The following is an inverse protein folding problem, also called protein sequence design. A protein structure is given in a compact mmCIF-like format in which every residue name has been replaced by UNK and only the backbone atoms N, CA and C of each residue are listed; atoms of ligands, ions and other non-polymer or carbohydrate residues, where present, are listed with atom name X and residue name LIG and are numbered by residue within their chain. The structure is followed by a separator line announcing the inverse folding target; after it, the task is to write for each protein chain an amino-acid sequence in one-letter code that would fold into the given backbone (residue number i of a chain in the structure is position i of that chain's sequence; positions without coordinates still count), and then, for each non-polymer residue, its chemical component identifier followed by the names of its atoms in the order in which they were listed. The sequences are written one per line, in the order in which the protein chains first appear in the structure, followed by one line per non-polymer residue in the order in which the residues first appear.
data_IF_985917274426
#
_entry.id   IF_985917274426
#
_cell.length_a   1.000
_cell.length_b   1.000
_cell.length_c   1.000
_cell.angle_alpha   90.00
_cell.angle_beta   90.00
_cell.angle_gamma   90.00
#
_symmetry.space_group_name_H-M   'P 1'
#
loop_
_entity.id
_entity.type
_entity.pdbx_description
1 polymer ?
#
# COMPACT_ATOMS: atom_id res chain seq x y z
N UNK A 1 -7.34 20.08 -29.98
CA UNK A 1 -7.03 18.20 -28.97
C UNK A 1 -8.48 17.39 -29.51
N UNK A 2 -7.76 16.76 -30.44
CA UNK A 2 -9.09 15.18 -30.67
C UNK A 2 -8.91 14.40 -29.11
N UNK A 3 -9.56 13.72 -29.45
CA UNK A 3 -9.97 12.58 -28.12
C UNK A 3 -8.95 11.71 -27.77
N UNK A 4 -8.76 11.12 -27.19
CA UNK A 4 -7.40 10.38 -26.63
C UNK A 4 -7.81 8.63 -27.75
N UNK A 5 -7.38 7.82 -28.12
CA UNK A 5 -7.97 6.85 -29.30
C UNK A 5 -6.66 5.41 -29.00
N UNK A 6 -6.23 5.84 -27.82
CA UNK A 6 -5.34 4.85 -27.09
C UNK A 6 -6.44 3.78 -26.55
N UNK A 7 -5.89 2.38 -27.31
CA UNK A 7 -6.78 1.28 -26.73
C UNK A 7 -5.69 0.25 -26.29
N UNK A 8 -6.76 -0.48 -25.00
CA UNK A 8 -6.03 -1.72 -24.89
C UNK A 8 -7.08 -2.74 -25.36
N UNK A 9 -6.35 -3.91 -26.12
CA UNK A 9 -7.53 -5.19 -26.64
C UNK A 9 -7.11 -6.36 -26.21
N UNK A 10 -7.62 -7.34 -26.21
CA UNK A 10 -7.50 -9.12 -25.71
C UNK A 10 -8.18 -9.52 -27.15
N UNK A 11 -7.62 -9.72 -28.13
CA UNK A 11 -8.26 -10.27 -29.27
C UNK A 11 -7.68 -11.57 -29.61
N UNK A 12 -8.70 -12.62 -29.78
CA UNK A 12 -8.22 -14.06 -29.53
C UNK A 12 -7.08 -14.49 -28.79
N UNK A 13 -6.94 -14.33 -27.60
CA UNK A 13 -6.16 -14.63 -26.71
C UNK A 13 -5.05 -13.52 -26.82
N UNK A 14 -4.72 -13.22 -27.70
CA UNK A 14 -3.32 -12.29 -27.91
C UNK A 14 -3.83 -11.16 -27.67
N UNK A 15 -3.10 -10.27 -26.32
CA UNK A 15 -2.66 -9.26 -25.96
C UNK A 15 -2.76 -7.81 -26.96
N UNK A 16 -3.26 -7.11 -27.45
CA UNK A 16 -2.96 -6.13 -28.33
C UNK A 16 -3.15 -4.46 -27.21
N UNK A 17 -2.19 -3.75 -27.74
CA UNK A 17 -1.91 -1.97 -27.51
C UNK A 17 -1.81 -0.89 -28.74
N UNK A 18 -2.52 -0.27 -28.38
CA UNK A 18 -1.57 0.96 -29.20
C UNK A 18 -1.81 2.46 -28.59
N UNK A 19 -0.46 2.98 -28.48
CA UNK A 19 -0.75 4.40 -27.85
C UNK A 19 -0.48 5.56 -28.91
N UNK A 20 -1.07 6.72 -29.07
CA UNK A 20 -1.04 7.46 -29.98
C UNK A 20 -0.39 7.56 -31.47
N UNK A 21 0.50 8.38 -32.04
CA UNK A 21 0.82 8.07 -33.51
C UNK A 21 1.68 6.65 -33.38
N UNK A 22 1.07 5.52 -33.60
CA UNK A 22 1.61 4.34 -33.51
C UNK A 22 2.08 4.30 -34.62
N UNK A 23 1.80 4.75 -35.65
CA UNK A 23 2.24 4.70 -37.45
C UNK A 23 3.58 5.30 -37.60
N UNK A 24 3.67 6.55 -37.05
CA UNK A 24 5.01 6.87 -36.97
C UNK A 24 4.34 8.14 -38.46
N UNK A 25 3.28 9.01 -38.18
CA UNK A 25 2.80 9.54 -39.24
C UNK A 25 3.48 10.98 -39.07
N UNK A 26 4.04 11.40 -37.99
CA UNK A 26 4.34 12.47 -37.65
C UNK A 26 5.24 12.80 -38.38
N UNK A 27 6.04 13.59 -38.63
CA UNK A 27 7.12 14.00 -39.76
C UNK A 27 8.33 13.52 -39.11
N UNK A 28 9.51 13.15 -39.57
CA UNK A 28 10.89 13.27 -39.12
C UNK A 28 10.87 12.32 -37.78
N UNK A 29 9.66 11.50 -37.30
CA UNK A 29 9.70 10.64 -36.43
C UNK A 29 10.56 9.43 -36.62
N UNK A 30 11.14 8.75 -35.34
CA UNK A 30 11.78 7.88 -35.41
C UNK A 30 11.51 6.31 -34.50
N UNK A 31 11.47 5.26 -35.17
CA UNK A 31 11.09 4.33 -34.59
C UNK A 31 11.74 3.25 -34.05
N UNK A 32 11.67 2.79 -32.52
CA UNK A 32 12.16 0.88 -32.42
C UNK A 32 11.57 -0.09 -32.41
N UNK A 33 11.90 -1.24 -32.91
CA UNK A 33 11.09 -2.33 -33.22
C UNK A 33 12.05 -3.50 -32.21
N UNK A 34 10.76 -4.23 -31.99
CA UNK A 34 11.55 -5.87 -31.21
C UNK A 34 10.41 -6.53 -31.80
N UNK A 35 11.11 -7.78 -32.46
CA UNK A 35 10.12 -9.17 -32.71
C UNK A 35 10.58 -10.22 -32.55
N UNK A 36 9.86 -11.13 -31.82
CA UNK A 36 10.63 -12.00 -31.30
C UNK A 36 9.56 -13.36 -32.18
N UNK A 37 9.73 -13.99 -32.63
CA UNK A 37 8.87 -14.91 -33.55
C UNK A 37 8.36 -16.29 -33.23
N UNK A 38 9.49 -16.58 -32.28
CA UNK A 38 9.17 -17.65 -31.41
C UNK A 38 8.15 -17.66 -30.41
N UNK A 39 8.17 -16.08 -29.26
CA UNK A 39 6.78 -16.03 -28.49
C UNK A 39 5.92 -15.39 -29.03
N UNK A 40 5.69 -15.11 -30.32
CA UNK A 40 4.78 -14.31 -31.36
C UNK A 40 4.72 -13.45 -30.51
N UNK A 41 5.63 -11.98 -30.11
CA UNK A 41 5.78 -10.70 -29.80
C UNK A 41 6.11 -9.68 -30.72
N UNK A 42 5.34 -9.09 -30.72
CA UNK A 42 6.14 -7.79 -31.77
C UNK A 42 5.69 -6.38 -31.02
N UNK A 43 6.56 -5.47 -30.59
CA UNK A 43 7.13 -4.21 -29.66
C UNK A 43 7.12 -2.99 -30.75
N UNK A 44 6.69 -2.07 -30.76
CA UNK A 44 7.09 -0.95 -31.64
C UNK A 44 7.14 0.65 -30.71
N UNK A 45 8.07 1.03 -30.67
CA UNK A 45 7.68 2.65 -30.17
C UNK A 45 7.97 3.70 -31.20
N UNK A 46 7.19 5.11 -31.31
CA UNK A 46 7.32 6.08 -32.47
C UNK A 46 7.83 7.07 -30.85
N UNK A 47 8.96 7.74 -31.23
CA UNK A 47 9.71 8.94 -30.63
C UNK A 47 9.41 9.93 -31.90
N UNK A 48 10.14 11.88 -31.15
CA UNK A 48 10.47 12.58 -31.99
C UNK A 48 12.24 12.58 -32.67
N UNK A 49 11.75 13.60 -33.66
CA UNK A 49 13.47 13.43 -34.17
C UNK A 49 14.49 14.06 -32.77
N UNK A 50 13.98 14.52 -32.10
CA UNK A 50 15.13 14.79 -30.98
C UNK A 50 14.83 13.16 -29.86
N UNK A 51 14.16 12.46 -30.01
CA UNK A 51 14.63 11.33 -28.91
C UNK A 51 13.89 11.65 -27.70
N UNK A 52 12.99 12.81 -27.33
CA UNK A 52 12.72 12.86 -26.25
C UNK A 52 11.41 13.10 -25.54
N UNK A 53 10.79 12.96 -26.57
CA UNK A 53 9.26 12.83 -26.98
C UNK A 53 8.93 11.16 -27.12
N UNK A 54 7.74 10.61 -26.71
CA UNK A 54 6.68 9.58 -26.93
C UNK A 54 6.04 9.82 -27.67
N UNK A 55 5.33 9.32 -29.27
CA UNK A 55 5.04 10.32 -30.04
C UNK A 55 3.58 8.51 -30.10
N UNK A 56 4.12 7.43 -30.18
CA UNK A 56 3.08 6.17 -30.17
C UNK A 56 3.97 5.07 -29.90
N UNK A 57 2.71 3.96 -29.27
CA UNK A 57 3.40 2.70 -29.35
C UNK A 57 2.47 1.75 -29.71
N UNK A 58 3.01 0.35 -30.56
CA UNK A 58 2.53 -0.62 -30.87
C UNK A 58 2.98 -1.49 -29.85
N UNK A 59 1.93 -2.37 -29.19
CA UNK A 59 1.98 -3.72 -28.40
C UNK A 59 1.51 -5.08 -29.34
N UNK A 60 2.29 -6.20 -29.40
CA UNK A 60 0.93 -6.96 -29.67
C UNK A 60 1.53 -8.72 -29.28
N UNK A 61 0.85 -9.54 -28.46
CA UNK A 61 1.57 -10.55 -27.89
C UNK A 61 1.80 -10.79 -26.24
N UNK A 62 2.32 -9.38 -25.63
CA UNK A 62 2.85 -8.93 -24.59
C UNK A 62 2.32 -7.46 -24.46
N UNK A 63 1.61 -6.78 -23.44
CA UNK A 63 1.37 -5.47 -23.32
C UNK A 63 1.93 -5.40 -21.68
N UNK A 64 2.86 -5.61 -21.41
CA UNK A 64 3.03 -5.07 -20.10
C UNK A 64 3.43 -3.94 -19.77
N UNK A 65 4.31 -3.26 -20.79
CA UNK A 65 5.14 -1.87 -21.01
C UNK A 65 3.91 -0.65 -21.16
N UNK A 66 2.07 -1.52 -21.38
CA UNK A 66 1.35 -0.32 -21.98
C UNK A 66 1.02 1.04 -20.97
N UNK A 67 0.88 0.09 -19.47
CA UNK A 67 0.74 1.47 -18.56
C UNK A 67 1.93 2.49 -18.69
N UNK A 68 2.92 2.25 -18.51
CA UNK A 68 4.19 3.03 -18.42
C UNK A 68 4.44 3.78 -19.71
N UNK A 69 4.32 3.20 -20.61
CA UNK A 69 3.99 4.22 -21.95
C UNK A 69 3.36 4.88 -22.20
N UNK A 70 2.29 4.45 -21.82
CA UNK A 70 0.94 5.23 -21.81
C UNK A 70 1.07 6.20 -21.04
N UNK A 71 1.63 6.25 -19.92
CA UNK A 71 2.39 7.36 -19.11
C UNK A 71 2.86 8.55 -19.36
N UNK A 72 3.54 7.81 -19.78
CA UNK A 72 5.46 8.85 -20.61
C UNK A 72 4.68 9.70 -21.97
N UNK A 73 3.63 8.88 -22.78
CA UNK A 73 3.20 9.78 -23.52
C UNK A 73 2.13 10.59 -23.28
N UNK A 74 1.31 10.58 -22.46
CA UNK A 74 -0.35 11.13 -21.62
C UNK A 74 0.48 12.73 -20.97
N UNK A 75 1.48 12.56 -20.21
CA UNK A 75 2.28 13.15 -19.19
C UNK A 75 3.57 13.74 -20.32
N UNK A 76 3.95 14.02 -21.79
CA UNK A 76 5.22 14.31 -22.19
C UNK A 76 6.29 13.95 -21.11
N UNK A 77 6.34 13.15 -20.38
CA UNK A 77 7.42 12.61 -19.64
C UNK A 77 9.02 12.61 -20.80
N UNK A 78 9.93 13.11 -20.31
CA UNK A 78 10.94 12.88 -21.48
C UNK A 78 11.66 11.41 -21.25
N UNK A 79 11.79 10.89 -22.83
CA UNK A 79 12.67 9.44 -22.91
C UNK A 79 13.95 9.61 -22.40
N UNK A 80 14.40 8.04 -21.73
CA UNK A 80 15.81 7.99 -21.21
C UNK A 80 16.70 8.01 -22.21
N UNK A 81 17.87 8.11 -22.79
CA UNK A 81 19.03 8.39 -23.49
C UNK A 81 18.82 6.75 -24.99
N UNK A 82 18.25 5.90 -24.03
CA UNK A 82 17.91 4.48 -24.93
C UNK A 82 16.24 4.18 -24.42
N UNK A 83 15.61 4.83 -25.70
CA UNK A 83 14.43 4.27 -25.71
C UNK A 83 13.79 3.28 -25.80
N UNK A 84 14.61 2.49 -26.83
CA UNK A 84 14.50 1.01 -27.25
C UNK A 84 14.46 -0.08 -26.24
N UNK A 85 15.12 0.78 -24.43
CA UNK A 85 14.42 -0.49 -23.34
C UNK A 85 13.41 -0.42 -22.91
N UNK A 86 12.85 0.80 -23.24
CA UNK A 86 11.37 0.50 -23.41
C UNK A 86 10.43 -0.72 -23.29
N UNK A 87 11.51 -1.57 -24.77
CA UNK A 87 10.50 -2.24 -25.53
C UNK A 87 10.70 -3.36 -25.76
N UNK A 88 12.09 -3.68 -25.11
CA UNK A 88 13.35 -4.88 -25.32
C UNK A 88 12.63 -5.13 -24.24
N UNK A 89 12.72 -7.20 -24.49
CA UNK A 89 13.09 -7.98 -22.86
C UNK A 89 14.15 -8.09 -21.99
N UNK A 90 13.99 -8.02 -20.58
CA UNK A 90 14.57 -7.79 -19.74
C UNK A 90 15.77 -9.20 -19.67
N UNK A 91 17.15 -8.77 -20.01
CA UNK A 91 18.02 -9.62 -20.24
C UNK A 91 19.18 -9.33 -19.09
N UNK A 92 19.68 -10.24 -18.35
CA UNK A 92 20.62 -10.06 -17.26
C UNK A 92 20.52 -8.75 -16.64
N UNK A 93 19.65 -8.29 -15.18
CA UNK A 93 19.91 -7.67 -14.83
C UNK A 93 20.00 -6.17 -14.39
N UNK A 94 18.96 -5.89 -15.73
CA UNK A 94 18.84 -4.91 -15.99
C UNK A 94 17.43 -4.91 -15.48
N UNK A 95 17.06 -3.87 -13.89
CA UNK A 95 15.90 -3.85 -13.72
C UNK A 95 14.93 -3.39 -14.77
N UNK A 96 13.41 -3.61 -14.31
CA UNK A 96 12.24 -2.39 -15.42
C UNK A 96 12.64 -1.84 -14.54
N UNK A 97 12.78 -0.51 -15.22
CA UNK A 97 12.55 1.01 -14.76
C UNK A 97 10.84 0.94 -14.41
N UNK A 98 10.68 0.91 -12.81
CA UNK A 98 9.69 1.63 -12.12
C UNK A 98 9.94 3.09 -12.10
N UNK A 99 9.12 4.03 -12.36
CA UNK A 99 9.44 5.43 -12.34
C UNK A 99 9.34 5.50 -10.62
N UNK A 100 10.98 5.88 -10.15
CA UNK A 100 11.09 6.40 -9.09
C UNK A 100 10.72 7.46 -8.74
N UNK A 101 10.65 7.84 -7.81
CA UNK A 101 10.87 9.63 -7.22
C UNK A 101 11.42 10.58 -8.01
N UNK A 102 12.79 9.70 -8.46
CA UNK A 102 13.52 10.88 -9.00
C UNK A 102 13.25 10.79 -10.63
N UNK A 103 12.60 10.10 -10.95
CA UNK A 103 11.97 9.84 -12.37
C UNK A 103 10.25 10.80 -12.96
N UNK A 104 10.02 11.67 -11.70
CA UNK A 104 8.93 12.02 -11.89
C UNK A 104 9.31 13.47 -12.05
N UNK A 105 8.51 14.41 -13.37
CA UNK A 105 9.30 15.70 -13.48
C UNK A 105 8.68 16.24 -12.59
N UNK A 106 8.97 17.38 -12.29
CA UNK A 106 8.72 19.12 -11.51
C UNK A 106 6.96 19.33 -11.47
N UNK A 107 6.45 19.10 -12.76
CA UNK A 107 4.63 19.52 -12.66
C UNK A 107 4.11 18.53 -12.34
N UNK A 108 5.00 17.16 -11.53
CA UNK A 108 3.69 15.78 -11.03
C UNK A 108 3.50 16.14 -9.78
N UNK A 109 2.25 16.27 -9.86
CA UNK A 109 1.30 16.36 -8.26
C UNK A 109 1.79 15.59 -7.25
N UNK A 110 1.97 16.00 -5.98
CA UNK A 110 2.50 15.17 -4.47
C UNK A 110 1.24 15.02 -3.89
N UNK A 111 1.00 16.24 -3.72
CA UNK A 111 -0.59 16.99 -2.55
C UNK A 111 -1.46 17.37 -3.38
N UNK A 112 -2.54 16.23 -3.19
CA UNK A 112 -3.72 17.06 -3.97
C UNK A 112 -4.67 17.69 -3.38
N UNK A 113 -4.43 17.67 -1.89
CA UNK A 113 -5.05 18.68 -0.70
C UNK A 113 -4.74 20.00 -1.21
N UNK A 114 -3.80 20.33 -1.25
CA UNK A 114 -2.84 21.34 -1.27
C UNK A 114 -2.83 21.87 -2.69
N UNK A 115 -2.59 21.05 -3.56
CA UNK A 115 -2.10 20.92 -4.74
C UNK A 115 -0.69 21.19 -5.52
N UNK A 116 0.05 20.80 -4.13
CA UNK A 116 1.62 20.64 -4.03
C UNK A 116 2.10 19.97 -5.45
N UNK A 117 3.24 20.40 -6.20
CA UNK A 117 4.13 20.01 -7.27
C UNK A 117 5.15 19.29 -7.05
N UNK A 118 6.08 18.21 -7.18
CA UNK A 118 7.63 17.93 -6.68
C UNK A 118 8.30 19.05 -7.06
N UNK A 119 8.47 19.83 -8.07
CA UNK A 119 9.09 20.95 -8.13
C UNK A 119 9.34 21.96 -6.96
N UNK A 120 7.64 22.28 -6.13
CA UNK A 120 7.56 23.14 -5.18
C UNK A 120 8.04 22.50 -3.99
N UNK A 121 8.29 21.15 -4.04
CA UNK A 121 8.92 20.31 -2.91
C UNK A 121 10.15 20.71 -2.95
N UNK A 122 11.26 20.45 -4.19
CA UNK A 122 11.93 20.74 -4.54
C UNK A 122 12.81 22.07 -4.40
N UNK A 123 11.97 23.01 -4.82
CA UNK A 123 12.33 24.87 -4.35
C UNK A 123 12.39 25.02 -3.03
N UNK A 124 11.42 24.11 -2.38
CA UNK A 124 11.26 24.40 -0.50
C UNK A 124 12.45 24.11 0.15
N UNK A 125 12.69 22.80 -0.74
CA UNK A 125 14.28 22.00 -0.10
C UNK A 125 15.40 23.05 -0.51
N UNK A 126 15.41 23.23 -1.40
CA UNK A 126 16.49 24.40 -1.82
C UNK A 126 16.60 26.01 -1.12
N UNK A 127 15.23 26.04 -0.55
CA UNK A 127 15.22 27.14 -0.03
C UNK A 127 15.39 27.12 2.18
N UNK A 128 15.97 25.79 1.98
CA UNK A 128 16.54 25.46 3.38
C UNK A 128 15.38 24.07 4.42
N UNK A 129 14.34 24.21 3.49
CA UNK A 129 13.14 23.14 4.20
C UNK A 129 13.70 21.51 3.78
N UNK A 130 14.47 21.31 5.76
CA UNK A 130 14.98 20.15 5.28
C UNK A 130 14.09 18.87 6.34
N UNK A 131 13.10 19.09 6.75
CA UNK A 131 12.19 18.40 7.79
C UNK A 131 10.63 18.18 7.35
N UNK A 132 9.97 17.32 7.53
CA UNK A 132 8.75 17.46 7.66
C UNK A 132 8.34 18.27 8.11
N UNK A 133 8.13 18.72 9.58
CA UNK A 133 7.90 20.26 9.98
C UNK A 133 7.79 21.23 9.39
N UNK A 134 8.79 21.57 8.34
CA UNK A 134 9.03 23.01 7.97
C UNK A 134 8.08 22.82 6.45
N UNK A 135 8.33 21.55 5.71
CA UNK A 135 7.97 21.14 4.89
C UNK A 135 6.67 21.33 4.78
N UNK A 136 5.69 20.73 5.82
CA UNK A 136 4.52 20.73 6.10
C UNK A 136 4.00 22.34 6.37
N UNK A 137 4.94 23.56 7.13
CA UNK A 137 4.70 24.97 7.36
C UNK A 137 4.74 25.82 6.41
N UNK A 138 5.84 25.48 5.11
CA UNK A 138 6.03 26.28 3.82
C UNK A 138 4.95 25.96 2.72
N UNK A 139 5.09 24.60 2.28
CA UNK A 139 4.31 23.92 0.98
C UNK A 139 2.72 23.73 1.76
N UNK A 140 2.38 23.52 3.16
CA UNK A 140 1.13 22.81 3.39
C UNK A 140 0.98 21.49 2.60
N UNK A 141 2.15 20.72 2.22
CA UNK A 141 1.60 19.03 1.41
C UNK A 141 1.90 18.41 2.93
N UNK A 142 1.31 17.56 3.45
CA UNK A 142 0.92 16.61 4.47
C UNK A 142 0.19 17.35 5.50
N UNK A 143 -0.02 18.56 5.63
CA UNK A 143 -0.77 19.28 6.81
C UNK A 143 -2.06 19.14 6.72
N UNK A 144 -3.15 18.60 5.63
CA UNK A 144 -4.38 18.32 5.75
C UNK A 144 -4.77 17.20 5.96
N UNK A 145 -4.48 16.22 5.30
CA UNK A 145 -4.79 14.94 5.38
C UNK A 145 -4.02 13.81 5.57
N UNK A 146 -2.50 14.49 6.07
CA UNK A 146 -1.40 13.53 5.69
C UNK A 146 -1.07 12.44 5.11
N UNK A 147 -1.70 12.63 3.94
CA UNK A 147 -1.50 11.14 2.78
C UNK A 147 -0.36 10.99 1.65
N UNK A 148 0.10 12.42 1.49
CA UNK A 148 1.39 12.39 0.86
C UNK A 148 2.26 12.55 1.80
N UNK A 149 2.58 12.37 3.17
CA UNK A 149 3.76 12.66 3.66
C UNK A 149 4.43 11.66 3.60
N UNK A 150 4.50 10.38 3.56
CA UNK A 150 5.60 9.34 3.00
C UNK A 150 6.27 9.73 1.47
N UNK A 151 5.37 10.60 0.82
CA UNK A 151 5.73 10.50 -1.03
C UNK A 151 7.24 12.20 -0.20
N UNK A 152 6.11 12.36 0.04
CA UNK A 152 6.73 14.26 0.14
C UNK A 152 8.38 13.90 0.41
N UNK A 153 8.72 13.14 1.98
CA UNK A 153 9.77 12.85 2.63
C UNK A 153 10.31 12.34 1.57
N UNK A 154 9.93 11.36 0.76
CA UNK A 154 10.64 10.38 -0.22
C UNK A 154 11.10 11.79 -1.19
N UNK A 155 10.25 12.83 -2.03
CA UNK A 155 11.23 13.69 -3.28
C UNK A 155 11.78 14.50 -2.28
N UNK A 156 11.50 15.32 -0.88
CA UNK A 156 12.17 15.79 0.26
C UNK A 156 14.00 15.10 0.14
N UNK A 157 13.97 13.88 0.45
CA UNK A 157 15.49 13.11 0.94
C UNK A 157 16.37 13.17 -0.47
N UNK A 158 15.68 12.81 -1.23
CA UNK A 158 16.23 12.57 -3.13
C UNK A 158 16.79 14.00 -2.74
N UNK A 159 15.88 15.25 -3.04
CA UNK A 159 16.29 16.49 -3.54
C UNK A 159 17.58 17.19 -2.28
N UNK A 160 17.41 16.67 -1.01
CA UNK A 160 18.88 16.89 -0.22
C UNK A 160 19.85 15.91 -0.56
N UNK A 161 20.05 14.62 -0.80
CA UNK A 161 21.28 14.12 -1.29
C UNK A 161 21.78 14.54 -2.80
N UNK A 162 20.83 15.25 -3.33
CA UNK A 162 21.70 15.90 -4.98
C UNK A 162 22.09 17.06 -4.64
N UNK A 163 21.99 18.03 -3.48
CA UNK A 163 22.46 18.87 -3.26
C UNK A 163 23.80 18.44 -1.79
N UNK A 164 24.09 17.59 -1.79
CA UNK A 164 25.13 17.22 -0.80
C UNK A 164 25.06 17.36 0.84
N UNK A 165 23.56 17.43 0.70
CA UNK A 165 23.09 17.82 2.15
C UNK A 165 22.64 16.27 3.30
N UNK A 166 22.82 16.36 4.16
CA UNK A 166 22.83 15.15 5.18
C UNK A 166 21.38 14.94 5.42
N UNK A 167 21.47 13.58 5.00
CA UNK A 167 19.96 13.29 5.21
C UNK A 167 20.06 12.23 6.43
N UNK A 168 19.38 12.65 7.60
CA UNK A 168 19.63 11.72 8.49
C UNK A 168 18.28 10.76 8.74
N UNK A 169 18.58 9.91 9.19
CA UNK A 169 17.76 8.62 9.00
C UNK A 169 16.66 8.35 10.29
N UNK A 170 16.72 9.58 11.47
CA UNK A 170 16.81 9.35 12.69
C UNK A 170 14.99 9.16 12.52
N UNK A 171 14.38 8.67 13.87
CA UNK A 171 13.01 8.90 13.99
C UNK A 171 12.40 9.76 14.43
N UNK A 172 13.06 10.59 15.56
CA UNK A 172 12.62 11.89 15.86
C UNK A 172 13.95 12.39 16.66
N UNK A 173 13.58 13.44 17.12
CA UNK A 173 14.57 13.90 18.35
C UNK A 173 15.52 13.22 19.03
N UNK A 174 14.40 12.62 19.95
CA UNK A 174 14.23 11.29 21.08
C UNK A 174 15.11 10.37 20.61
N UNK A 175 15.52 9.69 19.37
CA UNK A 175 16.14 8.73 19.12
C UNK A 175 16.87 8.38 17.65
N UNK A 176 18.20 8.67 17.85
CA UNK A 176 19.05 8.98 16.68
C UNK A 176 19.33 7.42 14.96
N UNK A 177 18.18 6.72 15.42
CA UNK A 177 17.74 5.42 15.07
C UNK A 177 16.80 5.63 13.69
N UNK A 178 16.48 4.97 12.69
CA UNK A 178 15.80 4.72 12.10
C UNK A 178 14.21 3.78 12.87
N UNK A 179 13.18 3.26 12.11
CA UNK A 179 12.64 2.49 12.32
C UNK A 179 13.08 1.04 12.23
N UNK A 180 13.90 0.51 11.52
CA UNK A 180 14.36 -0.72 10.77
C UNK A 180 15.55 -1.08 12.51
N UNK A 181 16.67 -0.15 12.31
CA UNK A 181 17.93 -0.01 13.25
C UNK A 181 16.71 0.05 14.80
N UNK A 182 15.58 0.25 15.28
CA UNK A 182 15.22 0.02 16.69
C UNK A 182 14.33 -1.02 16.41
N UNK A 183 13.80 -1.56 15.33
CA UNK A 183 13.52 -3.18 15.59
C UNK A 183 14.58 -3.83 15.84
N UNK A 184 16.01 -3.80 14.97
CA UNK A 184 17.14 -4.45 15.84
C UNK A 184 17.42 -4.65 16.26
N UNK A 185 17.58 -3.10 18.01
CA UNK A 185 18.02 -3.03 18.71
C UNK A 185 16.99 -3.22 19.71
N UNK A 186 15.58 -3.65 19.71
CA UNK A 186 14.71 -4.17 20.16
C UNK A 186 14.47 -5.62 20.49
N UNK A 187 15.08 -6.48 19.33
CA UNK A 187 15.26 -7.91 19.35
C UNK A 187 16.43 -8.22 19.79
N UNK A 188 17.62 -7.62 19.65
CA UNK A 188 18.95 -7.93 19.70
C UNK A 188 18.86 -8.03 21.71
N UNK A 189 18.49 -6.33 22.03
CA UNK A 189 18.83 -5.89 23.46
C UNK A 189 17.16 -6.81 23.92
N UNK A 190 16.58 -8.10 23.65
CA UNK A 190 14.76 -8.48 24.14
C UNK A 190 14.64 -7.23 25.33
N UNK A 191 14.21 -6.18 24.41
CA UNK A 191 13.78 -5.03 25.44
C UNK A 191 11.99 -5.20 24.88
N UNK A 192 11.23 -5.10 26.37
CA UNK A 192 10.27 -5.05 26.26
C UNK A 192 9.25 -3.81 26.77
N UNK A 193 10.21 -2.90 27.27
CA UNK A 193 9.45 -1.51 27.85
C UNK A 193 9.66 -0.18 26.65
N UNK A 194 8.87 0.59 27.00
CA UNK A 194 9.57 2.00 26.23
C UNK A 194 11.06 2.65 27.23
N UNK A 195 10.53 2.51 28.55
CA UNK A 195 11.29 3.26 29.44
C UNK A 195 13.09 2.13 29.11
N UNK A 196 12.75 1.14 29.02
CA UNK A 196 14.50 0.47 28.70
C UNK A 196 15.13 0.45 27.50
N UNK A 197 13.85 1.10 26.68
CA UNK A 197 14.46 1.43 25.29
C UNK A 197 14.91 3.02 25.62
N UNK A 198 14.11 3.51 26.06
CA UNK A 198 14.61 5.15 26.16
C UNK A 198 16.18 5.10 26.88
N UNK A 199 16.03 4.40 28.22
CA UNK A 199 16.94 4.79 28.59
C UNK A 199 18.00 4.63 27.94
N UNK A 200 18.32 3.09 27.02
CA UNK A 200 19.38 2.39 26.57
C UNK A 200 19.72 3.17 25.22
N UNK A 201 18.66 3.61 24.34
CA UNK A 201 19.22 4.06 23.08
C UNK A 201 18.22 5.61 22.73
N UNK A 202 17.83 6.03 23.33
CA UNK A 202 17.00 7.61 23.29
C UNK A 202 17.53 8.36 24.60
N UNK A 203 16.72 9.58 24.10
CA UNK A 203 16.80 10.73 25.59
C UNK A 203 15.47 10.84 25.86
N UNK A 204 15.28 12.15 26.72
CA UNK A 204 14.07 12.47 26.72
C UNK A 204 12.74 11.99 27.60
N UNK A 205 11.37 12.43 26.76
CA UNK A 205 10.56 11.81 27.39
C UNK A 205 9.41 11.22 26.44
N UNK A 206 10.22 11.14 25.16
CA UNK A 206 9.12 10.73 23.97
C UNK A 206 8.29 11.16 23.36
N UNK A 207 8.07 11.29 22.09
CA UNK A 207 6.84 12.04 21.48
C UNK A 207 5.95 10.86 20.82
N UNK A 208 4.29 11.60 20.47
CA UNK A 208 3.63 11.12 19.08
C UNK A 208 4.27 10.53 17.95
N UNK A 209 5.52 10.50 17.52
CA UNK A 209 6.16 9.43 16.85
C UNK A 209 7.14 8.56 17.13
N UNK A 210 7.59 8.49 18.37
CA UNK A 210 8.65 6.92 19.17
C UNK A 210 7.86 6.54 20.10
N UNK A 211 6.64 6.74 20.51
CA UNK A 211 5.71 5.99 21.65
C UNK A 211 5.23 4.98 20.54
N UNK A 212 4.15 5.64 20.11
CA UNK A 212 3.24 4.35 18.78
C UNK A 212 4.50 3.64 17.77
N UNK A 213 5.13 4.03 17.40
CA UNK A 213 6.14 3.29 16.97
C UNK A 213 7.13 2.10 17.55
N UNK A 214 7.50 2.45 19.11
CA UNK A 214 8.08 1.52 19.97
C UNK A 214 6.94 0.58 20.46
N UNK A 215 5.84 1.07 20.87
CA UNK A 215 4.50 -0.21 20.79
C UNK A 215 4.52 -0.65 19.77
N UNK A 216 4.21 -0.55 18.51
CA UNK A 216 3.81 -1.35 17.16
C UNK A 216 5.41 -1.88 16.79
N UNK A 217 6.59 -1.89 17.25
CA UNK A 217 7.91 -2.62 17.31
C UNK A 217 7.80 -3.92 18.66
N UNK A 218 7.39 -3.69 19.38
CA UNK A 218 7.47 -4.34 20.40
C UNK A 218 6.15 -5.14 20.13
N UNK A 219 5.52 -5.24 20.04
CA UNK A 219 4.34 -6.02 19.39
C UNK A 219 4.62 -6.60 18.37
N UNK A 220 4.71 -6.23 17.41
CA UNK A 220 5.52 -7.31 16.52
C UNK A 220 6.72 -8.12 16.71
N UNK A 221 7.60 -8.14 17.85
CA UNK A 221 8.71 -9.02 18.47
C UNK A 221 8.34 -9.47 19.39
N UNK A 222 6.85 -9.57 20.27
CA UNK A 222 6.55 -9.98 21.39
C UNK A 222 5.35 -10.57 21.38
N UNK A 223 4.55 -10.06 20.21
CA UNK A 223 3.06 -10.52 20.50
C UNK A 223 2.53 -9.97 21.66
N UNK A 224 2.44 -9.05 22.38
CA UNK A 224 2.21 -8.72 23.72
C UNK A 224 0.64 -7.49 23.41
N UNK A 225 -0.49 -7.79 24.04
CA UNK A 225 -1.29 -7.22 23.51
C UNK A 225 -1.28 -5.65 24.12
N UNK A 226 -1.36 -4.71 22.95
CA UNK A 226 -1.38 -3.62 23.08
C UNK A 226 -1.90 -2.58 23.98
N UNK A 227 -3.03 -2.72 24.82
CA UNK A 227 -3.91 -2.03 25.76
C UNK A 227 -3.28 -3.15 27.30
N UNK A 228 -2.48 -3.78 27.33
CA UNK A 228 -1.48 -3.92 28.65
C UNK A 228 -1.17 -2.29 28.94
N UNK A 229 -1.13 -2.61 30.45
CA UNK A 229 -1.62 -1.37 30.95
C UNK A 229 -0.56 -0.53 30.91
N UNK A 230 0.48 -1.22 31.01
CA UNK A 230 2.17 -0.63 30.75
C UNK A 230 2.20 -0.30 29.53
N UNK A 231 1.78 -0.62 28.19
CA UNK A 231 2.02 -0.63 26.73
C UNK A 231 0.52 0.52 26.20
N UNK A 232 -0.17 0.82 26.83
CA UNK A 232 -1.70 1.03 26.60
C UNK A 232 -1.38 2.68 26.42
N UNK A 233 -0.45 3.38 27.32
CA UNK A 233 -0.18 5.13 27.46
C UNK A 233 0.75 5.17 25.83
N UNK A 234 1.45 4.05 25.22
CA UNK A 234 2.24 4.37 23.92
C UNK A 234 1.71 4.16 22.78
N UNK A 235 -0.09 3.79 22.66
CA UNK A 235 -0.80 3.75 21.71
C UNK A 235 -1.31 5.52 21.27
N UNK A 236 -1.61 5.74 19.95
CA UNK A 236 -2.36 6.90 19.55
C UNK A 236 -3.97 6.36 19.66
N UNK A 237 -4.68 8.03 20.22
CA UNK A 237 -5.55 7.79 20.45
C UNK A 237 -6.66 6.66 19.81
N UNK A 238 -6.63 6.77 18.52
CA UNK A 238 -7.16 5.16 17.82
C UNK A 238 -7.24 3.95 18.37
N UNK A 239 -5.88 3.42 18.36
CA UNK A 239 -5.78 2.18 19.10
C UNK A 239 -6.12 2.12 20.91
N UNK A 240 -5.54 3.31 21.29
CA UNK A 240 -6.22 3.01 22.73
C UNK A 240 -7.74 2.92 22.71
N UNK A 241 -9.00 3.95 22.37
CA UNK A 241 -10.17 3.40 22.06
C UNK A 241 -10.43 2.59 21.06
N UNK A 242 -9.75 1.22 20.82
CA UNK A 242 -10.21 0.93 19.97
C UNK A 242 -11.35 1.22 18.65
N UNK A 243 -11.49 2.96 18.47
CA UNK A 243 -12.30 3.65 18.05
C UNK A 243 -11.22 4.81 16.80
N UNK A 244 -12.41 5.36 16.03
CA UNK A 244 -12.03 6.49 15.13
C UNK A 244 -12.24 7.98 15.48
N UNK A 245 -11.16 8.49 16.09
CA UNK A 245 -11.61 9.79 16.11
C UNK A 245 -12.13 10.11 15.18
N UNK A 246 -13.40 11.21 15.22
CA UNK A 246 -13.87 12.35 14.17
C UNK A 246 -13.65 13.39 14.39
N UNK A 247 -13.54 14.64 12.76
CA UNK A 247 -13.79 15.51 13.38
C UNK A 247 -14.37 16.13 14.94
N UNK A 248 -15.87 15.89 14.93
CA UNK A 248 -16.39 16.84 16.11
C UNK A 248 -15.73 16.30 17.35
N UNK A 249 -14.69 15.23 17.65
CA UNK A 249 -14.46 14.55 19.02
C UNK A 249 -15.39 13.34 19.12
N UNK A 250 -16.22 13.11 18.29
CA UNK A 250 -16.50 11.44 18.46
C UNK A 250 -15.91 10.43 17.82
N UNK A 251 -16.16 9.08 17.87
CA UNK A 251 -15.92 8.07 17.76
C UNK A 251 -16.95 7.17 16.75
N UNK A 252 -15.89 6.67 15.57
CA UNK A 252 -16.50 5.46 15.48
C UNK A 252 -15.91 4.12 14.97
N UNK A 253 -17.21 3.50 15.54
CA UNK A 253 -16.93 1.63 15.92
C UNK A 253 -17.34 0.90 15.28
N UNK A 254 -16.35 0.06 14.29
CA UNK A 254 -16.08 -0.86 13.38
C UNK A 254 -16.15 -2.25 14.17
N UNK A 255 -17.11 -3.06 14.25
CA UNK A 255 -17.00 -4.44 14.49
C UNK A 255 -16.71 -5.38 13.66
N UNK A 256 -15.35 -6.66 13.81
CA UNK A 256 -15.10 -7.55 13.11
C UNK A 256 -16.22 -7.87 12.65
N UNK A 257 -16.55 -8.42 11.27
CA UNK A 257 -17.22 -9.14 10.14
C UNK A 257 -15.83 -10.03 9.59
N UNK A 258 -15.45 -10.88 10.03
CA UNK A 258 -14.36 -11.73 9.27
C UNK A 258 -14.44 -12.29 8.15
N UNK A 259 -13.85 -11.57 6.86
CA UNK A 259 -14.29 -12.42 5.42
C UNK A 259 -15.55 -11.68 4.89
N UNK A 260 -15.83 -10.37 5.72
CA UNK A 260 -17.46 -9.92 5.02
C UNK A 260 -18.47 -10.93 6.08
N UNK A 261 -18.67 -11.61 6.54
CA UNK A 261 -19.31 -12.57 6.93
C UNK A 261 -20.27 -12.29 8.91
N UNK A 262 -21.40 -12.20 8.10
CA UNK A 262 -22.75 -11.87 9.29
C UNK A 262 -23.44 -12.72 9.36
N UNK A 263 -23.81 -13.11 10.82
CA UNK A 263 -25.11 -13.61 10.64
C UNK A 263 -26.62 -12.94 10.91
N UNK A 264 -27.12 -13.20 10.78
CA UNK A 264 -28.82 -12.51 10.48
C UNK A 264 -28.84 -11.96 12.22
N UNK A 265 -28.32 -12.71 13.71
CA UNK A 265 -28.89 -11.77 14.72
C UNK A 265 -27.72 -11.08 15.26
N UNK A 266 -26.46 -11.28 14.70
CA UNK A 266 -25.33 -10.27 14.94
C UNK A 266 -25.68 -8.92 13.69
N UNK A 267 -26.42 -8.99 12.41
CA UNK A 267 -26.61 -8.04 11.79
C UNK A 267 -27.83 -6.89 12.42
N UNK A 268 -29.04 -7.52 13.27
CA UNK A 268 -29.93 -7.06 14.15
C UNK A 268 -28.82 -6.73 15.36
N UNK A 269 -28.65 -7.10 16.29
CA UNK A 269 -27.72 -6.56 16.93
C UNK A 269 -27.01 -5.14 16.46
N UNK A 270 -25.96 -5.45 16.00
CA UNK A 270 -25.22 -3.98 15.10
C UNK A 270 -26.70 -3.13 15.22
N UNK A 271 -27.45 -3.52 14.15
CA UNK A 271 -28.69 -1.83 13.97
C UNK A 271 -29.11 -1.97 15.18
N UNK A 272 -29.64 -2.43 15.88
CA UNK A 272 -30.18 -2.12 17.87
C UNK A 272 -28.73 -1.22 17.86
N UNK A 273 -28.01 -1.73 18.28
CA UNK A 273 -27.02 -1.09 19.20
C UNK A 273 -26.65 0.43 18.33
N UNK A 274 -26.44 0.60 16.95
CA UNK A 274 -26.39 1.54 16.38
C UNK A 274 -28.13 2.75 16.43
N UNK A 275 -29.12 2.14 16.53
CA UNK A 275 -30.18 2.99 17.08
C UNK A 275 -29.92 3.15 18.38
N UNK A 276 -30.03 2.82 19.08
CA UNK A 276 -29.69 2.89 20.67
C UNK A 276 -28.73 3.71 21.02
N UNK A 277 -27.61 4.36 20.85
CA UNK A 277 -26.39 5.50 20.64
C UNK A 277 -26.58 5.90 19.69
N UNK A 278 -27.70 6.42 19.00
CA UNK A 278 -27.74 7.50 17.59
C UNK A 278 -26.71 7.26 16.38
N UNK A 279 -26.47 6.44 15.96
CA UNK A 279 -25.27 6.47 15.56
C UNK A 279 -25.42 6.06 14.13
N UNK A 280 -24.57 7.13 12.98
CA UNK A 280 -24.91 6.73 11.78
C UNK A 280 -24.10 5.48 11.23
N UNK A 281 -24.30 4.72 10.17
CA UNK A 281 -24.41 3.73 9.75
C UNK A 281 -23.95 3.57 8.39
N UNK A 282 -22.92 3.04 7.87
CA UNK A 282 -22.23 2.73 6.63
C UNK A 282 -21.39 1.65 6.46
N UNK A 283 -21.95 0.95 5.43
CA UNK A 283 -20.98 -0.27 4.57
C UNK A 283 -20.40 0.16 3.97
N UNK A 284 -18.69 -0.56 4.54
CA UNK A 284 -17.58 -0.18 3.84
C UNK A 284 -17.80 -1.01 2.49
N UNK A 285 -15.88 -0.64 2.08
CA UNK A 285 -15.73 -1.50 1.10
C UNK A 285 -14.69 -2.34 1.76
N UNK A 286 -14.39 -2.67 2.99
CA UNK A 286 -13.88 -3.83 3.44
C UNK A 286 -15.14 -4.54 3.92
N UNK A 287 -16.05 -4.79 3.62
CA UNK A 287 -17.30 -5.78 3.98
C UNK A 287 -18.00 -5.84 5.42
N UNK A 288 -18.11 -4.06 6.26
CA UNK A 288 -18.09 -4.21 7.39
C UNK A 288 -19.26 -2.49 7.39
N UNK A 289 -19.72 -3.28 8.56
CA UNK A 289 -20.20 -2.12 9.12
C UNK A 289 -20.01 -1.05 9.90
N UNK A 290 -19.33 0.45 9.65
CA UNK A 290 -19.03 1.60 10.26
C UNK A 290 -20.28 2.13 10.99
N UNK A 291 -19.71 1.98 12.31
CA UNK A 291 -20.81 3.12 12.88
C UNK A 291 -20.31 4.16 13.57
N UNK A 292 -21.04 5.31 13.48
CA UNK A 292 -19.98 7.62 13.53
C UNK A 292 -20.94 7.69 14.53
N UNK A 293 -20.35 8.34 15.33
CA UNK A 293 -21.15 9.40 16.05
C UNK A 293 -20.86 9.00 18.00
N UNK A 294 -20.03 8.03 18.36
CA UNK A 294 -20.02 7.38 19.47
C UNK A 294 -18.91 8.41 20.55
N UNK A 295 -19.44 9.05 21.58
CA UNK A 295 -18.69 9.33 22.67
C UNK A 295 -18.13 8.46 23.20
N UNK A 296 -16.73 9.46 24.22
CA UNK A 296 -15.92 8.63 24.53
C UNK A 296 -16.39 7.31 25.62
N UNK A 297 -16.97 8.38 26.64
CA UNK A 297 -17.81 7.63 27.57
C UNK A 297 -18.49 6.39 27.27
N UNK A 298 -19.22 6.45 25.90
CA UNK A 298 -19.90 5.50 25.60
C UNK A 298 -19.04 4.26 25.39
N UNK A 299 -18.09 4.11 24.84
CA UNK A 299 -17.23 3.53 24.42
C UNK A 299 -17.23 1.65 24.92
N UNK A 300 -16.71 1.76 25.77
CA UNK A 300 -17.08 0.63 26.85
C UNK A 300 -18.40 0.63 26.67
N UNK A 301 -19.78 0.73 26.63
CA UNK A 301 -20.74 0.01 26.75
C UNK A 301 -21.31 -0.21 25.72
N UNK A 302 -21.18 0.43 24.46
CA UNK A 302 -20.62 -0.15 23.16
C UNK A 302 -20.22 -1.42 22.76
N UNK A 303 -19.15 -1.68 23.16
CA UNK A 303 -17.82 -2.87 22.90
C UNK A 303 -18.39 -4.05 23.98
N UNK A 304 -18.94 -3.49 25.04
CA UNK A 304 -19.52 -4.97 25.91
C UNK A 304 -20.95 -5.48 25.19
N UNK A 305 -22.02 -4.58 24.66
CA UNK A 305 -23.07 -5.10 23.64
C UNK A 305 -22.56 -5.73 22.28
N UNK A 306 -21.46 -4.86 21.77
CA UNK A 306 -20.88 -5.71 20.26
C UNK A 306 -20.46 -7.27 21.11
N UNK A 307 -19.58 -7.20 21.80
CA UNK A 307 -18.87 -8.39 23.14
C UNK A 307 -19.97 -9.39 23.06
N UNK A 308 -21.35 -9.17 24.16
CA UNK A 308 -22.60 -9.99 23.58
C UNK A 308 -23.01 -10.55 22.91
N UNK A 309 -23.02 -9.75 21.91
CA UNK A 309 -23.64 -9.70 20.44
C UNK A 309 -22.52 -11.10 19.30
N UNK A 310 -21.16 -11.19 20.19
CA UNK A 310 -20.34 -12.00 19.26
C UNK A 310 -19.58 -11.47 18.41
N UNK A 311 -19.42 -10.02 18.50
CA UNK A 311 -18.03 -9.70 18.05
C UNK A 311 -16.93 -9.11 18.36
N UNK A 312 -15.98 -8.82 18.38
CA UNK A 312 -14.87 -8.20 19.02
C UNK A 312 -14.41 -6.85 17.86
N UNK A 313 -13.13 -5.92 18.03
CA UNK A 313 -12.57 -4.75 17.11
C UNK A 313 -12.31 -5.25 16.19
N UNK A 314 -12.87 -4.64 14.89
CA UNK A 314 -12.28 -4.76 13.74
C UNK A 314 -10.85 -4.32 13.74
N UNK A 315 -10.53 -3.38 14.73
CA UNK A 315 -8.98 -2.74 14.63
C UNK A 315 -8.98 -1.79 13.00
N UNK A 316 -9.56 -1.02 12.96
CA UNK A 316 -10.66 -0.57 11.63
C UNK A 316 -9.30 0.80 10.97
N UNK A 317 -8.92 0.99 12.20
CA UNK A 317 -7.90 2.38 12.00
C UNK A 317 -6.50 1.96 12.58
N UNK A 318 -6.10 0.62 13.14
CA UNK A 318 -4.80 0.41 13.67
C UNK A 318 -3.73 -0.14 12.21
N UNK A 319 -2.51 0.54 13.21
CA UNK A 319 -1.44 0.03 12.01
C UNK A 319 -1.46 -1.51 11.72
N UNK A 320 -2.19 -2.68 11.62
CA UNK A 320 -2.51 -3.42 11.62
C UNK A 320 -3.19 -4.35 10.25
N UNK A 321 -3.33 -5.66 10.65
CA UNK A 321 -4.25 -6.24 9.86
C UNK A 321 -6.00 -5.34 10.03
N UNK A 322 -6.13 -4.74 8.75
CA UNK A 322 -7.82 -3.98 8.66
C UNK A 322 -8.65 -5.23 8.33
N UNK A 323 -9.05 -5.81 7.12
CA UNK A 323 -9.59 -6.58 6.61
C UNK A 323 -9.08 -7.64 5.88
N UNK A 324 -9.47 -8.67 5.86
CA UNK A 324 -9.71 -9.59 4.62
C UNK A 324 -11.17 -9.68 4.09
N UNK A 325 -10.81 -8.96 2.60
CA UNK A 325 -11.93 -9.22 1.64
C UNK A 325 -11.92 -10.41 1.27
N UNK A 326 -13.45 -11.19 0.97
CA UNK A 326 -14.07 -12.03 0.33
C UNK A 326 -14.45 -11.62 -0.78
N UNK A 327 -14.95 -12.65 -1.95
CA UNK A 327 -16.05 -13.08 -2.54
C UNK A 327 -16.72 -14.10 -2.15
N UNK A 328 -17.87 -14.78 -2.29
CA UNK A 328 -18.63 -15.54 -1.67
C UNK A 328 -18.09 -17.12 -2.17
N UNK A 329 -16.92 -17.22 -3.18
CA UNK A 329 -15.91 -18.45 -3.73
C UNK A 329 -17.22 -19.34 -4.16
N UNK A 330 -16.69 -20.87 -4.10
CA UNK A 330 -16.99 -21.91 -4.65
C UNK A 330 -18.48 -22.33 -3.72
N UNK A 331 -18.57 -21.49 -2.40
CA UNK A 331 -19.80 -21.80 -1.51
C UNK A 331 -21.04 -21.50 -2.27
N UNK A 332 -21.16 -20.37 -3.31
CA UNK A 332 -22.27 -19.56 -3.41
C UNK A 332 -22.47 -19.23 -4.94
N UNK A 333 -21.05 -19.43 -5.57
CA UNK A 333 -20.89 -18.52 -6.69
C UNK A 333 -20.64 -19.37 -7.79
N UNK A 334 -21.81 -19.55 -8.97
CA UNK A 334 -21.51 -20.97 -9.75
C UNK A 334 -20.12 -20.35 -10.89
N UNK A 335 -19.01 -19.48 -10.38
CA UNK A 335 -18.02 -19.53 -10.77
C UNK A 335 -16.70 -19.33 -10.44
N UNK A 336 -17.36 -20.08 -8.92
CA UNK A 336 -16.51 -20.27 -7.84
C UNK A 336 -15.33 -21.56 -7.98
N UNK A 337 -14.23 -20.95 -8.12
CA UNK A 337 -13.13 -22.23 -8.21
C UNK A 337 -12.90 -23.08 -6.88
N UNK A 338 -12.63 -21.95 -6.01
CA UNK A 338 -12.01 -22.84 -4.83
C UNK A 338 -13.38 -21.88 -3.64
N UNK A 339 -12.82 -22.02 -2.18
CA UNK A 339 -13.81 -21.72 -1.10
C UNK A 339 -12.66 -20.30 -0.55
N UNK A 340 -12.90 -19.49 -1.28
CA UNK A 340 -12.34 -18.47 -0.82
C UNK A 340 -12.88 -17.48 0.52
N UNK A 341 -14.30 -18.05 0.77
CA UNK A 341 -14.77 -17.33 2.35
C UNK A 341 -13.74 -18.16 3.39
N UNK A 342 -14.00 -19.37 3.32
CA UNK A 342 -13.14 -20.24 4.40
C UNK A 342 -11.41 -19.66 4.33
N UNK A 343 -11.23 -19.52 3.47
CA UNK A 343 -9.89 -19.07 3.37
C UNK A 343 -9.74 -17.68 3.75
N UNK A 344 -10.18 -16.82 3.38
CA UNK A 344 -10.41 -15.47 3.99
C UNK A 344 -10.64 -15.41 5.69
N UNK A 345 -11.25 -16.11 6.00
CA UNK A 345 -11.74 -16.97 7.56
C UNK A 345 -10.71 -16.65 8.46
N UNK A 346 -9.90 -17.86 7.92
CA UNK A 346 -8.55 -18.52 8.33
C UNK A 346 -7.85 -17.56 8.12
N UNK A 347 -7.52 -16.81 7.10
CA UNK A 347 -6.27 -15.65 7.67
C UNK A 347 -6.61 -14.47 8.17
N UNK A 348 -7.99 -13.77 8.26
CA UNK A 348 -8.16 -13.08 9.07
C UNK A 348 -8.16 -13.52 10.70
N UNK A 349 -8.46 -14.62 10.96
CA UNK A 349 -8.02 -15.31 12.32
C UNK A 349 -6.80 -15.36 13.15
N UNK A 350 -5.99 -16.17 11.78
CA UNK A 350 -4.39 -15.55 11.97
C UNK A 350 -3.74 -14.62 11.96
N UNK A 351 -4.22 -13.67 11.21
CA UNK A 351 -3.64 -12.36 11.13
C UNK A 351 -3.67 -10.89 12.11
N UNK A 352 -5.41 -11.33 12.57
CA UNK A 352 -5.53 -10.16 13.67
C UNK A 352 -4.77 -10.21 14.22
N UNK A 353 -4.74 -9.27 14.79
CA UNK A 353 -3.81 -7.99 15.56
C UNK A 353 -2.42 -7.82 15.27
N UNK A 354 -1.83 -8.37 14.01
CA UNK A 354 -0.62 -8.43 13.52
C UNK A 354 -0.24 -6.84 13.51
N UNK A 355 0.48 -6.01 14.82
CA UNK A 355 0.91 -4.92 14.08
C UNK A 355 2.14 -4.75 13.53
N UNK A 356 1.79 -3.43 12.36
CA UNK A 356 2.43 -3.31 11.01
C UNK A 356 3.25 -2.09 10.98
N UNK A 357 4.04 -1.56 10.42
CA UNK A 357 4.95 -0.33 9.95
C UNK A 357 3.81 0.50 9.65
N UNK A 358 2.60 -0.17 8.96
CA UNK A 358 1.26 0.50 8.45
C UNK A 358 0.13 -0.23 8.42
N UNK A 359 -0.89 0.17 8.07
CA UNK A 359 -2.06 -0.64 8.03
C UNK A 359 -2.01 -1.54 6.28
N UNK A 360 -2.18 -2.95 6.68
CA UNK A 360 -2.47 -3.84 5.73
C UNK A 360 -3.91 -4.97 5.43
N UNK A 361 -4.28 -4.74 4.06
CA UNK A 361 -5.50 -5.41 3.73
C UNK A 361 -5.54 -6.85 2.73
N UNK A 362 -6.13 -7.61 3.25
CA UNK A 362 -5.91 -8.80 2.52
C UNK A 362 -7.46 -9.46 1.42
N UNK A 363 -6.94 -9.52 0.29
CA UNK A 363 -8.20 -10.17 -0.57
C UNK A 363 -8.18 -11.25 -1.22
N UNK A 364 -8.86 -12.62 -0.77
CA UNK A 364 -9.13 -13.36 -1.11
C UNK A 364 -10.43 -13.62 -2.50
N UNK A 365 -10.12 -13.65 -3.53
CA UNK A 365 -11.01 -14.26 -4.63
C UNK A 365 -11.19 -15.61 -4.76
N UNK A 366 -12.29 -16.43 -5.34
CA UNK A 366 -12.37 -17.58 -5.16
C UNK A 366 -12.05 -17.88 -6.94
N UNK A 367 -11.48 -17.11 -7.89
CA UNK A 367 -11.66 -17.10 -9.15
C UNK A 367 -11.09 -15.71 -9.76
N UNK A 368 -10.79 -16.28 -10.73
CA UNK A 368 -10.19 -14.81 -11.60
C UNK A 368 -11.08 -13.65 -12.02
N UNK A 369 -12.42 -13.60 -11.41
CA UNK A 369 -13.13 -12.41 -11.96
C UNK A 369 -12.91 -11.62 -10.61
N UNK A 370 -12.36 -12.05 -9.60
CA UNK A 370 -11.40 -11.05 -8.59
C UNK A 370 -12.34 -9.96 -8.17
N UNK A 371 -13.52 -10.41 -7.90
CA UNK A 371 -14.64 -9.61 -6.99
C UNK A 371 -14.06 -8.80 -5.11
N UNK A 372 -13.03 -9.83 -4.89
CA UNK A 372 -12.39 -9.22 -3.55
C UNK A 372 -11.09 -8.09 -3.63
N UNK A 373 -11.26 -7.41 -5.23
CA UNK A 373 -9.94 -6.52 -5.47
C UNK A 373 -8.71 -7.03 -4.84
N UNK A 374 -8.43 -8.38 -4.70
CA UNK A 374 -7.20 -8.74 -4.29
C UNK A 374 -5.89 -8.17 -4.93
N UNK A 375 -5.96 -7.86 -5.81
CA UNK A 375 -4.79 -7.37 -6.69
C UNK A 375 -4.75 -5.65 -6.43
N UNK A 376 -5.61 -5.14 -5.65
CA UNK A 376 -5.64 -4.02 -5.12
C UNK A 376 -5.14 -3.86 -3.76
N UNK A 377 -4.96 -5.01 -3.19
CA UNK A 377 -4.47 -4.77 -2.08
C UNK A 377 -3.03 -5.09 -0.96
N UNK A 378 -2.80 -5.32 -0.16
CA UNK A 378 -1.53 -5.89 0.45
C UNK A 378 -1.29 -6.73 0.01
N UNK A 379 -2.06 -7.91 0.50
CA UNK A 379 -2.00 -9.58 -0.03
C UNK A 379 -3.02 -9.91 -1.13
N UNK A 380 -2.96 -10.19 -1.73
CA UNK A 380 -4.00 -10.73 -2.84
C UNK A 380 -4.17 -11.99 -3.42
N UNK A 381 -5.61 -13.01 -3.01
CA UNK A 381 -4.67 -13.91 -3.12
C UNK A 381 -5.86 -14.96 -4.48
N UNK A 382 -6.11 -15.10 -5.63
CA UNK A 382 -7.06 -15.52 -6.53
C UNK A 382 -6.66 -17.05 -6.73
N UNK A 383 -7.82 -17.75 -6.57
CA UNK A 383 -7.83 -19.30 -6.81
C UNK A 383 -7.58 -19.50 -8.17
N UNK A 384 -7.13 -20.43 -8.77
CA UNK A 384 -6.62 -21.10 -9.62
C UNK A 384 -7.12 -23.10 -9.58
N UNK A 385 -7.63 -23.55 -10.98
CA UNK A 385 -7.46 -24.70 -10.93
C UNK A 385 -6.47 -25.93 -10.17
N UNK A 386 -5.67 -25.10 -10.19
CA UNK A 386 -4.21 -25.69 -9.67
C UNK A 386 -3.53 -25.61 -8.33
N UNK A 387 -3.79 -24.96 -7.89
CA UNK A 387 -4.33 -23.77 -6.40
C UNK A 387 -4.33 -22.12 -6.26
N UNK A 388 -3.38 -21.94 -6.02
CA UNK A 388 -3.64 -20.92 -5.62
C UNK A 388 -2.81 -19.16 -5.77
N UNK A 389 -3.16 -18.25 -6.35
CA UNK A 389 -1.80 -17.20 -7.32
C UNK A 389 -1.57 -16.38 -6.04
N UNK A 390 -0.42 -15.74 -5.41
CA UNK A 390 -0.35 -15.02 -4.35
C UNK A 390 -0.07 -13.76 -5.09
N UNK A 391 -0.43 -12.56 -4.80
CA UNK A 391 0.10 -11.45 -5.39
C UNK A 391 0.49 -10.29 -3.64
N UNK A 392 1.11 -9.80 -4.19
CA UNK A 392 1.67 -8.81 -2.82
C UNK A 392 1.93 -7.43 -3.33
N UNK A 393 1.92 -6.05 -2.26
CA UNK A 393 1.93 -4.75 -2.52
C UNK A 393 1.33 -4.05 -3.44
N UNK A 394 0.24 -4.41 -3.22
CA UNK A 394 -0.88 -3.65 -3.89
C UNK A 394 -1.68 -2.45 -2.57
N UNK A 395 -1.82 -1.59 -3.34
CA UNK A 395 -2.74 -0.62 -2.71
C UNK A 395 -3.77 0.03 -3.09
N UNK A 396 -5.20 0.38 -2.62
CA UNK A 396 -5.49 1.90 -2.88
C UNK A 396 -5.11 3.20 -2.05
N UNK A 397 -5.66 4.32 -2.73
CA UNK A 397 -5.13 5.26 -2.01
C UNK A 397 -5.18 6.86 -3.19
N UNK A 398 -4.02 7.66 -2.59
CA UNK A 398 -3.91 9.04 -3.40
C UNK A 398 -2.85 8.28 -4.63
N UNK A 399 -1.76 7.08 -4.13
CA UNK A 399 -1.48 6.57 -5.61
C UNK A 399 -1.63 5.49 -5.42
N UNK A 400 -2.96 4.36 -6.30
CA UNK A 400 -3.39 3.28 -6.30
C UNK A 400 -2.17 2.20 -6.93
N UNK A 401 -2.20 1.30 -6.72
CA UNK A 401 -0.92 0.48 -7.13
C UNK A 401 -1.35 -0.51 -7.25
N UNK A 402 -1.49 -1.63 -8.54
CA UNK A 402 -2.05 -3.41 -8.54
C UNK A 402 -0.57 -3.93 -8.02
N UNK A 403 -1.00 -5.01 -6.88
CA UNK A 403 0.15 -5.94 -6.16
C UNK A 403 0.47 -6.57 -7.65
N UNK A 404 2.08 -7.33 -7.55
CA UNK A 404 2.30 -7.90 -8.52
C UNK A 404 2.50 -9.35 -7.87
N UNK A 405 2.72 -10.22 -8.75
CA UNK A 405 2.54 -11.85 -9.08
C UNK A 405 3.97 -12.26 -7.86
N UNK A 406 3.99 -13.02 -6.73
CA UNK A 406 4.87 -13.36 -5.98
C UNK A 406 5.21 -14.96 -6.18
N UNK A 407 3.88 -15.47 -6.10
CA UNK A 407 4.00 -17.34 -6.56
C UNK A 407 2.81 -17.80 -7.27
N UNK A 408 2.71 -18.61 -7.69
CA UNK A 408 1.30 -19.36 -8.38
C UNK A 408 1.12 -20.93 -7.51
N UNK A 409 0.01 -21.42 -8.50
CA UNK A 409 -0.15 -22.68 -8.29
C UNK A 409 0.06 -23.51 -6.98
N UNK A 410 -0.28 -22.53 -5.90
CA UNK A 410 0.15 -22.31 -3.96
C UNK A 410 -0.64 -23.61 -3.64
N UNK A 411 -0.08 -24.47 -2.36
CA UNK A 411 -1.27 -25.35 -2.00
C UNK A 411 -1.42 -24.29 -0.76
N UNK A 412 -2.48 -24.27 0.10
CA UNK A 412 -2.85 -23.49 1.00
C UNK A 412 -1.91 -23.36 2.11
N UNK A 413 -1.22 -24.37 2.71
CA UNK A 413 -0.11 -24.73 3.51
C UNK A 413 1.26 -23.49 2.78
N UNK A 414 1.39 -23.67 1.83
CA UNK A 414 2.69 -22.58 1.06
C UNK A 414 2.11 -21.50 1.20
N UNK A 415 1.11 -21.31 0.66
CA UNK A 415 0.65 -19.82 0.63
C UNK A 415 0.55 -19.04 1.69
N UNK A 416 0.08 -19.96 2.89
CA UNK A 416 0.16 -19.13 4.50
C UNK A 416 1.65 -19.17 5.08
N UNK A 417 2.68 -20.11 4.59
CA UNK A 417 4.07 -20.01 4.33
C UNK A 417 4.57 -18.69 4.22
N UNK A 418 4.39 -18.40 2.72
CA UNK A 418 4.44 -17.59 1.93
C UNK A 418 4.08 -15.88 2.40
N UNK A 419 2.91 -16.11 2.65
CA UNK A 419 2.06 -14.31 3.74
C UNK A 419 3.24 -14.42 4.81
N UNK A 420 2.96 -15.54 5.77
CA UNK A 420 3.79 -15.08 7.05
C UNK A 420 5.19 -14.28 6.68
N UNK A 421 6.58 -15.15 5.73
CA UNK A 421 7.37 -14.45 5.42
C UNK A 421 6.98 -13.26 4.90
N UNK A 422 6.59 -13.01 3.63
CA UNK A 422 6.13 -11.42 3.17
C UNK A 422 6.29 -10.81 4.66
N UNK A 423 4.87 -10.81 5.30
CA UNK A 423 4.64 -10.35 6.69
C UNK A 423 5.79 -9.70 7.30
N UNK A 424 6.84 -11.24 7.81
CA UNK A 424 7.53 -11.02 8.50
C UNK A 424 8.94 -9.64 8.51
N UNK A 425 9.18 -10.23 6.85
CA UNK A 425 9.78 -9.40 6.31
C UNK A 425 9.50 -7.79 5.92
N UNK A 426 8.51 -7.62 5.67
CA UNK A 426 8.01 -6.22 5.56
C UNK A 426 7.55 -5.16 6.85
N UNK A 427 7.43 -6.68 7.71
CA UNK A 427 7.34 -5.53 9.56
C UNK A 427 8.56 -5.40 9.81
N UNK A 428 9.64 -6.26 9.48
CA UNK A 428 10.92 -5.95 9.98
C UNK A 428 11.60 -4.96 8.99
N UNK A 429 11.74 -4.69 7.87
CA UNK A 429 12.29 -3.66 7.31
C UNK A 429 11.69 -2.11 6.71
N UNK A 430 10.67 -2.27 6.72
CA UNK A 430 9.67 -1.13 6.14
C UNK A 430 10.13 0.17 7.30
N UNK A 431 9.77 0.95 6.86
CA UNK A 431 9.86 2.55 7.84
C UNK A 431 8.97 2.60 8.25
N UNK A 432 8.54 4.13 9.19
CA UNK A 432 7.60 4.16 9.79
C UNK A 432 6.28 4.37 8.93
N UNK A 433 5.15 4.14 8.91
CA UNK A 433 3.85 4.54 7.78
C UNK A 433 4.17 3.96 6.09
N UNK A 434 5.15 3.81 6.54
CA UNK A 434 5.27 3.20 4.91
C UNK A 434 4.75 1.88 4.64
N UNK A 435 3.96 2.39 3.33
CA UNK A 435 2.78 1.28 2.80
C UNK A 435 3.73 -0.20 2.14
N UNK A 436 3.12 -1.10 2.04
CA UNK A 436 3.63 -2.39 1.46
C UNK A 436 4.40 -1.95 0.19
N UNK A 437 3.55 -1.02 -0.90
CA UNK A 437 3.88 -0.93 -2.17
C UNK A 437 5.43 -0.06 -2.45
N UNK A 438 5.21 0.88 -1.48
CA UNK A 438 6.09 2.07 -1.47
C UNK A 438 7.86 1.79 -0.97
N UNK A 439 7.17 0.88 0.22
CA UNK A 439 8.49 -0.64 0.61
C UNK A 439 8.84 -1.19 -0.50
N UNK A 440 8.02 -2.14 -1.36
CA UNK A 440 8.90 -2.63 -2.10
C UNK A 440 9.44 -1.67 -3.32
N UNK A 441 8.51 -0.57 -3.64
CA UNK A 441 9.05 0.19 -4.83
C UNK A 441 10.91 0.70 -4.55
N UNK A 442 11.25 0.99 -2.85
CA UNK A 442 12.29 0.80 -2.27
C UNK A 442 13.05 0.13 -2.09
N UNK A 443 13.04 -1.35 -2.69
CA UNK A 443 13.83 -2.13 -2.15
C UNK A 443 14.56 -2.24 -4.09
N UNK A 444 16.09 -2.60 -3.37
CA UNK A 444 16.92 -2.10 -4.80
C UNK A 444 16.75 -3.96 -5.35
N UNK A 445 16.57 -3.80 -6.42
CA UNK A 445 15.83 -5.37 -7.05
C UNK A 445 14.18 -5.40 -6.94
N UNK A 446 13.95 -4.77 -6.69
CA UNK A 446 12.45 -4.86 -6.32
C UNK A 446 11.89 -6.01 -5.86
N UNK A 447 10.75 -6.41 -7.07
CA UNK A 447 10.34 -7.97 -6.91
C UNK A 447 11.41 -9.17 -6.58
N UNK A 448 11.95 -8.65 -7.31
CA UNK A 448 13.11 -10.17 -8.05
C UNK A 448 13.83 -10.32 -6.39
N UNK A 449 14.16 -9.13 -5.57
CA UNK A 449 14.76 -8.96 -4.47
C UNK A 449 13.44 -9.65 -3.14
N UNK A 450 12.83 -9.22 -3.42
CA UNK A 450 11.64 -9.61 -2.87
C UNK A 450 11.16 -11.02 -2.58
N UNK A 451 11.62 -11.97 -3.98
CA UNK A 451 11.84 -13.27 -4.22
C UNK A 451 12.84 -14.30 -3.63
N UNK A 452 14.06 -13.77 -3.23
CA UNK A 452 15.02 -13.72 -3.24
C UNK A 452 15.15 -14.27 -1.78
N UNK A 453 14.28 -13.31 -0.94
CA UNK A 453 14.62 -13.17 0.87
C UNK A 453 13.86 -14.39 1.39
#
# INVERSE_FOLDING_TARGET
AGADMSTKLKLMGVDVASIGDAHGRTSKSRAYQYVNEHKRIYKKIVVSEDGQQLLGAVLVGDAAEYGTLLQIALNGIALPAEPEFLILPSTDGHSRVGIGVEALPDSAQICSCNNVTKGQINDAVGAGACTIGEMKSCTKAGATCGGCVALVTQVMKVEMAKRGMAVNNHLCEHFPYSRQELYHLVRVGEIRTFADLLARHGHGLGCDICKPTAASIMASCWNDFVLRKDLASLQDSNDYFLGNIQKDGTYSVVPRMTGGEVTPDGLIAVGQIAKKYGLYTKITGGQRVDMFGARVEQLPLIWEELIAAGFESGHAYGKSLRTVKSCVGSTWCRYGVDDSVGLAVELENRYKGLRAPHKIKFGVSGCTRECAEAQGKDVGIIATEKGWNLYVCGNGGMKPRHAELLATDLTKTELIRLVDRFLMFYVRTADRLQRTSTWRDNLEGGLDYLKGV
#
